data_IF_775688987399
#
_entry.id   IF_775688987399
#
_cell.length_a   1.000
_cell.length_b   1.000
_cell.length_c   1.000
_cell.angle_alpha   90.00
_cell.angle_beta   90.00
_cell.angle_gamma   90.00
#
_symmetry.space_group_name_H-M   'P 1'
#
loop_
_entity.id
_entity.type
_entity.pdbx_description
1 polymer ?
#
# COMPACT_ATOMS: atom_id res chain seq x y z
N UNK A 1 11.00 -16.92 19.57
CA UNK A 1 11.28 -16.88 20.95
C UNK A 1 10.27 -16.03 20.84
N UNK A 2 9.42 -15.93 22.57
CA UNK A 2 8.37 -15.24 23.19
C UNK A 2 8.79 -15.03 24.43
N UNK A 3 9.46 -13.54 24.38
CA UNK A 3 9.28 -12.38 25.69
C UNK A 3 8.44 -11.54 25.76
N UNK A 4 7.26 -12.04 25.29
CA UNK A 4 6.15 -10.76 25.69
C UNK A 4 5.65 -10.57 26.56
N UNK A 5 5.16 -9.77 27.00
CA UNK A 5 4.83 -9.95 28.77
C UNK A 5 3.45 -9.18 28.97
N UNK A 6 2.76 -9.66 30.38
CA UNK A 6 1.42 -8.35 29.98
C UNK A 6 2.00 -7.37 30.96
N UNK A 7 1.12 -6.28 30.01
CA UNK A 7 1.26 -4.57 30.44
C UNK A 7 -0.22 -4.17 31.34
N UNK A 8 0.00 -3.25 31.47
CA UNK A 8 -0.92 -2.18 32.42
C UNK A 8 -2.52 -2.58 31.36
N UNK A 9 -3.36 -2.70 31.60
CA UNK A 9 -5.20 -2.40 30.88
C UNK A 9 -4.88 -1.35 30.02
N UNK A 10 -5.73 -1.29 28.32
CA UNK A 10 -5.85 -0.21 28.02
C UNK A 10 -4.56 0.47 27.33
N UNK A 11 -3.38 -0.02 27.50
CA UNK A 11 -1.83 0.09 26.05
C UNK A 11 -1.63 -0.57 24.92
N UNK A 12 -2.81 -1.03 24.42
CA UNK A 12 -2.81 -1.97 23.41
C UNK A 12 -1.37 -2.74 23.00
N UNK A 13 -1.24 -2.70 21.31
CA UNK A 13 -0.12 -3.79 21.22
C UNK A 13 0.98 -3.03 21.32
N UNK A 14 1.53 -3.36 21.83
CA UNK A 14 3.04 -2.87 22.19
C UNK A 14 4.45 -3.86 21.80
N UNK A 15 3.83 -4.80 21.11
CA UNK A 15 4.58 -6.06 20.99
C UNK A 15 5.51 -5.79 19.48
N UNK A 16 6.69 -5.92 19.40
CA UNK A 16 7.23 -6.05 18.36
C UNK A 16 8.03 -7.43 17.59
N UNK A 17 7.18 -7.44 16.96
CA UNK A 17 7.79 -8.78 15.90
C UNK A 17 8.87 -8.89 14.79
N UNK A 18 10.71 -9.49 15.29
CA UNK A 18 11.52 -9.65 14.57
C UNK A 18 11.71 -10.73 13.95
N UNK A 19 12.31 -10.83 12.35
CA UNK A 19 13.12 -11.68 11.95
C UNK A 19 13.58 -11.77 11.13
N UNK A 20 14.41 -12.59 10.62
CA UNK A 20 15.52 -12.19 9.50
C UNK A 20 14.55 -13.32 8.12
N UNK A 21 14.98 -12.22 6.99
CA UNK A 21 14.47 -13.18 5.84
C UNK A 21 14.68 -14.26 5.68
N UNK A 22 13.67 -15.15 5.44
CA UNK A 22 14.05 -16.98 5.17
C UNK A 22 14.32 -17.43 6.42
N UNK A 23 13.84 -16.50 7.16
CA UNK A 23 14.28 -17.17 8.63
C UNK A 23 13.31 -17.90 9.61
N UNK A 24 13.75 -18.86 10.06
CA UNK A 24 12.81 -19.94 10.36
C UNK A 24 12.81 -19.76 11.96
N UNK A 25 13.16 -18.60 12.71
CA UNK A 25 12.67 -18.33 14.30
C UNK A 25 12.08 -17.14 14.00
N UNK A 26 10.92 -16.40 14.27
CA UNK A 26 10.32 -15.11 15.07
C UNK A 26 10.52 -14.93 16.25
N UNK A 27 11.02 -13.75 16.81
CA UNK A 27 11.17 -13.47 17.97
C UNK A 27 9.97 -12.35 17.97
N UNK A 28 9.36 -12.01 19.07
CA UNK A 28 8.25 -11.24 20.14
C UNK A 28 8.79 -10.82 21.30
N UNK A 29 8.57 -9.61 21.18
CA UNK A 29 9.21 -8.85 22.47
C UNK A 29 8.69 -7.41 22.94
N UNK A 30 7.82 -7.11 23.63
CA UNK A 30 7.29 -5.95 24.17
C UNK A 30 6.08 -6.64 25.14
N UNK A 31 4.99 -5.73 25.63
CA UNK A 31 3.53 -6.24 26.08
C UNK A 31 2.25 -6.28 25.35
N UNK A 32 1.30 -6.82 26.02
CA UNK A 32 -0.11 -7.13 25.70
C UNK A 32 -1.27 -6.41 26.29
N UNK A 33 -1.63 -5.79 26.12
CA UNK A 33 -2.85 -5.28 27.54
C UNK A 33 -3.47 -6.26 28.73
N UNK A 34 -3.37 -6.47 30.34
CA UNK A 34 -4.07 -6.62 30.87
C UNK A 34 -5.64 -6.72 30.52
N UNK A 35 -6.23 -7.53 30.95
CA UNK A 35 -7.70 -7.74 30.82
C UNK A 35 -8.22 -8.15 29.02
N UNK A 36 -7.56 -8.39 28.30
CA UNK A 36 -8.27 -8.72 27.08
C UNK A 36 -8.13 -10.05 26.86
N UNK A 37 -8.85 -10.81 26.17
CA UNK A 37 -8.66 -12.49 26.41
C UNK A 37 -8.46 -13.32 25.34
N UNK A 38 -8.48 -12.46 24.07
CA UNK A 38 -8.11 -12.64 22.57
C UNK A 38 -7.67 -11.42 21.66
N UNK A 39 -6.21 -10.99 22.33
CA UNK A 39 -5.27 -9.97 21.96
C UNK A 39 -4.28 -10.77 20.75
N UNK A 40 -4.61 -10.03 19.28
CA UNK A 40 -4.07 -10.90 18.66
C UNK A 40 -3.22 -9.71 17.86
N UNK A 41 -1.27 -9.90 17.73
CA UNK A 41 -0.60 -9.36 17.30
C UNK A 41 -0.33 -9.89 15.98
N UNK A 42 -0.54 -9.33 15.19
CA UNK A 42 0.41 -9.56 13.37
C UNK A 42 1.48 -8.89 13.26
N UNK A 43 2.09 -9.73 12.39
CA UNK A 43 3.43 -9.54 11.77
C UNK A 43 3.99 -10.35 10.72
N UNK A 44 5.03 -9.90 9.92
CA UNK A 44 5.11 -10.08 8.41
C UNK A 44 5.88 -11.87 8.50
N UNK A 45 5.65 -12.57 7.86
CA UNK A 45 5.85 -13.74 7.53
C UNK A 45 7.61 -13.95 7.22
N UNK A 46 8.19 -14.23 7.34
CA UNK A 46 9.85 -14.41 7.03
C UNK A 46 10.12 -14.77 5.87
N UNK A 47 9.64 -16.11 5.53
CA UNK A 47 9.53 -16.68 4.27
C UNK A 47 8.34 -17.36 3.69
N UNK A 48 7.19 -16.10 2.52
CA UNK A 48 6.64 -16.58 2.36
C UNK A 48 6.31 -17.42 1.32
N UNK A 49 7.40 -17.88 0.40
CA UNK A 49 7.46 -18.97 -0.19
C UNK A 49 7.48 -20.52 0.14
N UNK A 50 8.01 -20.23 1.22
CA UNK A 50 8.21 -21.65 2.12
C UNK A 50 7.01 -21.76 2.92
N UNK A 51 6.35 -20.99 3.20
CA UNK A 51 5.38 -20.84 3.85
C UNK A 51 3.78 -21.41 3.07
N UNK A 52 3.86 -20.96 1.90
CA UNK A 52 2.82 -21.39 0.76
C UNK A 52 3.25 -23.06 -0.01
N UNK A 53 4.33 -23.03 0.17
CA UNK A 53 5.12 -24.69 -0.28
C UNK A 53 4.45 -25.29 0.81
N UNK A 54 4.66 -25.10 2.14
CA UNK A 54 3.66 -26.02 3.30
C UNK A 54 2.85 -26.04 3.62
N UNK A 55 1.71 -24.87 3.46
CA UNK A 55 0.43 -25.02 2.95
C UNK A 55 -0.05 -26.02 1.71
N UNK A 56 0.43 -25.59 1.04
CA UNK A 56 0.23 -26.35 -0.66
C UNK A 56 0.55 -27.77 -0.30
N UNK A 57 1.30 -28.56 0.28
CA UNK A 57 1.61 -29.77 0.32
C UNK A 57 0.46 -30.51 1.05
N UNK A 58 0.70 -30.31 2.10
CA UNK A 58 -0.26 -30.18 3.51
C UNK A 58 -1.70 -30.28 3.33
N UNK A 59 -2.70 -29.54 2.19
CA UNK A 59 -3.53 -29.61 1.33
C UNK A 59 -3.86 -30.38 0.80
N UNK A 60 -2.71 -30.79 -0.46
CA UNK A 60 -2.85 -32.00 -1.54
C UNK A 60 -2.57 -33.37 -0.83
N UNK A 61 -1.75 -33.20 0.78
CA UNK A 61 -1.76 -34.86 1.07
C UNK A 61 -3.29 -35.03 1.76
N UNK A 62 -4.06 -33.78 2.28
CA UNK A 62 -5.20 -34.39 2.98
C UNK A 62 -6.21 -34.40 1.75
N UNK A 63 -5.88 -34.40 0.60
CA UNK A 63 -6.54 -34.91 -0.42
C UNK A 63 -6.41 -35.86 -1.16
N UNK A 64 -5.41 -36.58 -0.39
CA UNK A 64 -4.38 -38.41 -0.76
C UNK A 64 -3.66 -38.06 -1.95
N UNK A 65 -3.00 -36.94 -2.26
CA UNK A 65 -1.65 -36.74 -2.99
C UNK A 65 -0.85 -37.17 -2.85
N UNK A 66 0.41 -38.30 -2.68
CA UNK A 66 1.42 -38.68 -1.91
C UNK A 66 2.56 -38.20 -3.07
N UNK A 67 3.22 -37.34 -1.80
CA UNK A 67 4.56 -36.79 -2.55
C UNK A 67 5.84 -37.98 -1.83
N UNK A 68 6.87 -38.60 -2.76
CA UNK A 68 7.17 -39.29 -3.29
C UNK A 68 9.02 -38.82 -2.68
N UNK A 69 9.30 -37.53 -2.15
CA UNK A 69 10.54 -36.99 -1.88
C UNK A 69 11.60 -36.50 -2.83
N UNK A 70 10.84 -37.15 -4.37
CA UNK A 70 12.00 -36.78 -5.12
C UNK A 70 11.94 -35.34 -5.91
N UNK A 71 13.66 -35.06 -5.61
CA UNK A 71 13.97 -33.69 -6.46
C UNK A 71 13.82 -34.03 -8.10
N UNK A 72 12.74 -33.27 -8.35
CA UNK A 72 12.42 -33.36 -10.21
C UNK A 72 13.37 -32.26 -10.47
N UNK A 73 14.17 -32.43 -11.89
CA UNK A 73 14.90 -30.97 -12.11
C UNK A 73 13.79 -30.36 -12.79
N UNK A 74 14.19 -28.89 -12.81
CA UNK A 74 13.33 -28.04 -13.47
C UNK A 74 13.20 -28.73 -15.22
N UNK A 75 12.30 -28.81 -15.78
CA UNK A 75 12.44 -29.02 -17.25
C UNK A 75 11.12 -28.22 -18.24
N UNK A 76 11.79 -28.08 -19.33
CA UNK A 76 11.01 -27.64 -20.38
C UNK A 76 9.55 -28.39 -20.29
N UNK A 77 8.64 -27.91 -21.07
CA UNK A 77 7.61 -28.84 -20.73
C UNK A 77 6.60 -29.66 -20.20
N UNK A 78 6.85 -28.70 -19.23
CA UNK A 78 5.92 -29.21 -17.91
C UNK A 78 4.40 -28.61 -18.01
N UNK A 79 3.25 -29.95 -18.00
CA UNK A 79 1.99 -29.30 -18.22
C UNK A 79 1.34 -28.48 -16.88
N UNK A 80 0.49 -27.71 -17.26
CA UNK A 80 0.02 -26.93 -15.76
C UNK A 80 -1.26 -27.45 -15.68
N UNK A 81 -1.04 -28.68 -14.71
CA UNK A 81 -2.09 -28.96 -13.80
C UNK A 81 -3.81 -28.15 -13.09
N UNK A 82 -3.07 -26.93 -12.87
CA UNK A 82 -3.73 -25.50 -12.00
C UNK A 82 -3.37 -24.61 -12.39
N UNK A 83 -4.15 -23.39 -12.32
CA UNK A 83 -4.22 -22.30 -12.43
C UNK A 83 -4.92 -21.42 -11.66
N UNK A 84 -4.33 -20.44 -11.00
CA UNK A 84 -5.17 -19.55 -9.87
C UNK A 84 -4.67 -17.77 -10.44
N UNK A 85 -5.77 -17.46 -11.19
CA UNK A 85 -6.14 -15.90 -11.14
C UNK A 85 -6.27 -15.07 -9.91
N UNK A 86 -5.79 -13.91 -10.06
CA UNK A 86 -5.67 -13.05 -9.03
C UNK A 86 -7.29 -11.88 -8.98
N UNK A 87 -7.99 -11.43 -8.50
CA UNK A 87 -8.47 -10.71 -8.23
C UNK A 87 -8.67 -9.44 -9.57
N UNK A 88 -9.47 -9.26 -10.24
CA UNK A 88 -9.29 -8.42 -11.65
C UNK A 88 -8.78 -6.72 -10.99
N UNK A 89 -8.12 -6.36 -11.78
CA UNK A 89 -7.33 -4.72 -10.93
C UNK A 89 -8.77 -3.89 -10.53
N UNK A 90 -9.59 -3.97 -11.04
CA UNK A 90 -11.00 -2.75 -10.19
C UNK A 90 -10.84 -2.82 -8.71
N UNK A 91 -10.73 -4.60 -8.64
CA UNK A 91 -10.64 -4.98 -7.02
C UNK A 91 -9.48 -4.37 -5.96
N UNK A 92 -8.55 -4.89 -6.93
CA UNK A 92 -7.33 -4.01 -6.59
C UNK A 92 -6.90 -3.11 -6.19
N UNK A 93 -7.61 -1.98 -6.93
CA UNK A 93 -7.56 -0.58 -6.78
C UNK A 93 -8.30 -0.40 -5.63
N UNK A 94 -9.80 -1.00 -5.18
CA UNK A 94 -10.36 -0.65 -3.82
C UNK A 94 -9.56 -1.08 -3.11
N UNK A 95 -9.23 -2.34 -2.90
CA UNK A 95 -8.78 -2.42 -1.51
C UNK A 95 -6.99 -1.30 -1.91
N UNK A 96 -6.25 -1.87 -2.61
CA UNK A 96 -5.23 -0.42 -2.68
C UNK A 96 -5.48 0.73 -2.04
N UNK A 97 -7.04 1.33 -1.78
CA UNK A 97 -6.97 2.60 -1.88
C UNK A 97 -7.92 2.80 -0.29
N UNK A 98 -8.53 1.47 -0.04
CA UNK A 98 -9.38 1.45 1.16
C UNK A 98 -8.30 1.14 2.14
N UNK A 99 -6.96 0.11 2.51
CA UNK A 99 -6.49 -0.96 3.48
C UNK A 99 -5.64 -0.07 3.24
N UNK A 100 -5.13 0.39 2.23
CA UNK A 100 -3.55 0.98 2.11
C UNK A 100 -2.65 -0.09 2.29
N UNK A 101 -2.67 -1.11 1.44
CA UNK A 101 -2.04 -2.74 1.52
C UNK A 101 -0.96 -1.72 0.90
N UNK A 102 0.18 -2.08 1.80
CA UNK A 102 1.95 -1.97 1.55
C UNK A 102 2.12 -2.94 0.41
N UNK A 103 1.92 -4.25 0.97
CA UNK A 103 2.53 -5.33 -0.07
C UNK A 103 2.20 -5.31 -1.35
N UNK A 104 0.67 -5.40 -1.36
CA UNK A 104 0.04 -5.15 -2.52
C UNK A 104 0.56 -4.45 -3.70
N UNK A 105 0.69 -2.87 -2.94
CA UNK A 105 0.99 -1.55 -3.52
C UNK A 105 2.87 -2.39 -4.08
N UNK A 106 3.61 -2.47 -3.63
CA UNK A 106 4.92 -2.99 -3.75
C UNK A 106 4.62 -3.86 -4.88
N UNK A 107 4.00 -5.00 -4.49
CA UNK A 107 3.82 -6.48 -6.12
C UNK A 107 3.16 -5.54 -6.89
N UNK A 108 1.90 -4.86 -6.99
CA UNK A 108 2.19 -4.08 -7.89
C UNK A 108 2.89 -3.34 -9.31
N UNK A 109 3.52 -2.75 -8.05
CA UNK A 109 5.09 -2.01 -8.71
C UNK A 109 6.24 -2.74 -8.92
N UNK A 110 6.64 -3.90 -8.93
CA UNK A 110 7.33 -4.82 -9.08
C UNK A 110 6.90 -5.32 -10.27
N UNK A 111 5.25 -6.00 -10.53
CA UNK A 111 4.64 -6.27 -11.55
C UNK A 111 4.85 -5.41 -12.61
N UNK A 112 4.57 -4.46 -12.49
CA UNK A 112 5.08 -3.43 -14.18
C UNK A 112 6.40 -3.40 -14.42
N UNK A 113 7.66 -2.98 -13.22
CA UNK A 113 8.93 -3.54 -13.88
C UNK A 113 8.98 -4.57 -14.83
N UNK A 114 8.41 -6.08 -14.31
CA UNK A 114 8.34 -7.19 -15.19
C UNK A 114 7.90 -7.22 -16.31
N UNK A 115 7.21 -6.26 -16.61
CA UNK A 115 6.81 -5.79 -18.38
C UNK A 115 7.90 -5.59 -19.57
N UNK A 116 8.98 -5.33 -18.89
CA UNK A 116 10.30 -5.13 -19.23
C UNK A 116 11.13 -6.90 -18.56
N UNK A 117 11.02 -8.32 -19.23
CA UNK A 117 11.57 -8.99 -18.67
C UNK A 117 12.99 -8.97 -18.02
N UNK A 118 13.70 -8.66 -19.34
CA UNK A 118 15.44 -8.42 -19.64
C UNK A 118 15.90 -7.36 -18.72
N UNK A 119 15.08 -6.49 -18.70
CA UNK A 119 16.07 -5.35 -17.43
C UNK A 119 14.61 -4.86 -16.79
N UNK A 120 13.95 -5.33 -15.98
CA UNK A 120 13.33 -5.13 -14.87
C UNK A 120 13.33 -4.00 -13.75
N UNK A 121 12.97 -2.75 -14.34
CA UNK A 121 12.46 -1.79 -13.33
C UNK A 121 11.65 -0.96 -13.76
N UNK A 122 10.95 -0.91 -12.30
CA UNK A 122 9.77 -0.83 -11.75
C UNK A 122 9.65 0.54 -11.83
N UNK A 123 10.62 1.23 -11.07
CA UNK A 123 10.79 2.92 -11.37
C UNK A 123 10.97 3.74 -12.44
N UNK A 124 11.83 3.19 -12.80
CA UNK A 124 12.12 3.97 -14.50
C UNK A 124 10.51 3.58 -15.50
N UNK A 125 10.16 2.36 -15.19
CA UNK A 125 8.93 2.44 -16.39
C UNK A 125 7.32 2.81 -15.59
N UNK A 126 7.29 2.99 -14.25
CA UNK A 126 6.60 4.21 -13.79
C UNK A 126 6.90 5.82 -14.18
N UNK A 127 8.41 5.70 -14.01
CA UNK A 127 8.50 7.29 -14.51
C UNK A 127 8.06 7.69 -16.15
N UNK A 128 8.85 7.08 -16.76
CA UNK A 128 8.41 7.02 -18.58
C UNK A 128 6.61 6.87 -18.60
N UNK A 129 6.25 5.92 -18.08
CA UNK A 129 4.87 5.83 -18.16
C UNK A 129 4.00 7.33 -17.76
N UNK A 130 4.33 8.10 -17.25
CA UNK A 130 3.70 9.47 -16.98
C UNK A 130 4.68 10.34 -17.50
N UNK A 131 6.20 10.46 -18.00
CA UNK A 131 6.57 11.50 -18.98
C UNK A 131 6.26 11.36 -19.79
N UNK A 132 5.82 10.19 -20.62
CA UNK A 132 5.38 9.88 -21.76
C UNK A 132 3.85 10.67 -21.93
N UNK A 133 3.45 11.11 -20.76
CA UNK A 133 1.93 11.56 -20.47
C UNK A 133 2.20 12.82 -20.34
N UNK A 134 3.29 13.56 -20.41
CA UNK A 134 3.30 14.89 -20.30
C UNK A 134 3.66 15.50 -18.89
N UNK A 135 3.77 14.50 -17.95
CA UNK A 135 4.68 14.92 -16.23
C UNK A 135 6.07 15.03 -16.39
N UNK A 136 6.30 16.15 -16.34
CA UNK A 136 7.64 16.67 -16.45
C UNK A 136 8.04 16.44 -14.99
N UNK A 137 8.96 15.35 -14.69
CA UNK A 137 9.41 15.06 -13.16
C UNK A 137 10.17 16.18 -12.69
N UNK A 138 10.63 16.94 -12.12
CA UNK A 138 12.00 17.40 -11.27
C UNK A 138 11.74 16.41 -9.86
N UNK A 139 13.25 16.07 -10.15
CA UNK A 139 13.59 15.17 -8.28
C UNK A 139 13.07 14.40 -8.03
N UNK A 140 12.16 13.89 -8.89
CA UNK A 140 11.18 12.48 -8.73
C UNK A 140 12.32 11.47 -7.99
N UNK A 141 12.19 10.54 -6.89
CA UNK A 141 13.11 9.40 -6.54
C UNK A 141 12.02 8.51 -5.95
N UNK A 142 11.67 7.51 -6.63
CA UNK A 142 10.80 6.40 -6.84
C UNK A 142 11.64 5.28 -5.87
N UNK A 143 11.64 4.63 -4.89
CA UNK A 143 12.29 3.65 -3.97
C UNK A 143 11.53 2.34 -4.39
N UNK A 144 10.20 2.11 -4.35
CA UNK A 144 9.22 1.54 -3.60
C UNK A 144 7.73 1.83 -4.27
N UNK A 145 6.89 0.59 -4.41
CA UNK A 145 5.40 0.89 -4.49
C UNK A 145 4.67 1.68 -3.73
N UNK A 146 4.85 1.34 -2.07
CA UNK A 146 4.20 1.39 -1.16
C UNK A 146 4.25 3.35 -0.83
N UNK A 147 5.31 3.98 -0.85
CA UNK A 147 5.06 5.02 -0.47
C UNK A 147 6.48 4.75 1.69
N UNK A 148 6.47 3.78 1.50
CA UNK A 148 7.27 3.54 2.84
C UNK A 148 8.51 3.81 2.93
N UNK A 149 9.77 3.92 1.94
CA UNK A 149 10.89 4.02 1.96
C UNK A 149 10.97 5.51 1.99
N UNK A 150 11.16 6.21 2.98
CA UNK A 150 11.54 7.38 3.34
C UNK A 150 12.40 8.46 2.44
N UNK A 151 13.14 7.50 1.70
CA UNK A 151 13.57 8.77 0.48
C UNK A 151 12.43 8.61 -0.96
N UNK A 152 11.62 8.35 -0.59
CA UNK A 152 10.60 8.32 -1.71
C UNK A 152 10.61 10.45 -1.91
N UNK A 153 10.44 10.52 -3.12
CA UNK A 153 10.45 11.65 -2.79
C UNK A 153 9.72 12.25 -4.79
N UNK A 154 8.57 13.14 -4.48
CA UNK A 154 7.95 13.18 -5.45
C UNK A 154 7.40 15.28 -5.41
N UNK A 155 7.06 16.10 -5.98
CA UNK A 155 6.61 17.01 -5.44
C UNK A 155 4.96 17.14 -5.85
N UNK A 156 4.57 18.00 -4.65
CA UNK A 156 2.96 18.18 -4.76
C UNK A 156 2.30 18.22 -6.23
N UNK A 157 2.78 19.14 -6.80
CA UNK A 157 2.31 19.82 -8.38
C UNK A 157 2.62 18.35 -9.39
N UNK A 158 3.59 17.66 -9.27
CA UNK A 158 3.85 16.47 -9.85
C UNK A 158 2.57 14.85 -9.38
N UNK A 159 2.29 15.07 -8.31
CA UNK A 159 1.53 13.89 -7.96
C UNK A 159 0.00 14.39 -8.26
N UNK A 160 -0.35 15.66 -7.85
CA UNK A 160 -1.74 15.96 -8.38
C UNK A 160 -1.60 15.66 -9.70
N UNK A 161 -0.32 15.79 -10.76
CA UNK A 161 -0.69 15.46 -12.23
C UNK A 161 -1.01 14.38 -12.62
N UNK A 162 -0.03 13.35 -11.99
CA UNK A 162 -0.05 11.93 -11.94
C UNK A 162 -1.65 11.39 -11.56
N UNK A 163 -2.15 12.14 -10.33
CA UNK A 163 -3.95 11.77 -9.93
C UNK A 163 -4.91 11.89 -11.01
N UNK A 164 -4.53 13.33 -11.95
CA UNK A 164 -5.49 14.27 -12.79
C UNK A 164 -5.65 13.34 -13.88
N UNK A 165 -4.35 12.52 -14.50
CA UNK A 165 -4.38 11.71 -15.42
C UNK A 165 -4.45 10.29 -15.58
N UNK A 166 -4.64 9.59 -13.73
CA UNK A 166 -4.97 8.32 -13.32
C UNK A 166 -6.34 8.34 -13.76
N UNK A 167 -6.98 9.86 -13.10
CA UNK A 167 -8.52 9.69 -13.46
C UNK A 167 -9.25 9.50 -14.97
N UNK A 168 -8.11 10.05 -15.94
CA UNK A 168 -8.55 9.79 -17.12
C UNK A 168 -7.98 7.94 -17.71
N UNK A 169 -8.03 7.37 -16.98
CA UNK A 169 -7.06 5.97 -17.59
C UNK A 169 -8.50 5.09 -17.68
N UNK A 170 -8.29 3.66 -18.47
CA UNK A 170 -9.28 2.69 -18.29
C UNK A 170 -10.38 2.50 -17.29
N UNK A 171 -9.74 2.96 -15.76
CA UNK A 171 -10.07 2.33 -14.63
C UNK A 171 -10.67 3.45 -14.43
N UNK A 172 -10.34 4.64 -14.60
CA UNK A 172 -10.20 5.89 -13.89
C UNK A 172 -11.89 6.28 -12.94
N UNK A 173 -12.48 6.20 -13.56
CA UNK A 173 -13.83 6.13 -12.38
C UNK A 173 -13.96 5.20 -11.48
N UNK A 174 -13.28 3.91 -11.66
CA UNK A 174 -13.03 3.24 -10.00
C UNK A 174 -11.99 3.61 -9.31
N UNK A 175 -10.84 4.09 -9.95
CA UNK A 175 -9.56 5.11 -9.05
C UNK A 175 -10.14 6.04 -8.09
N UNK A 176 -11.24 6.92 -9.05
CA UNK A 176 -11.67 7.96 -7.83
C UNK A 176 -12.87 7.42 -7.39
N UNK A 177 -13.61 6.65 -7.55
CA UNK A 177 -14.97 6.17 -6.74
C UNK A 177 -14.41 5.19 -5.15
N UNK A 178 -13.33 4.62 -5.56
CA UNK A 178 -12.35 4.01 -4.64
C UNK A 178 -11.27 4.81 -3.51
N UNK A 179 -10.89 6.28 -3.90
CA UNK A 179 -10.55 7.05 -2.60
C UNK A 179 -11.57 7.64 -1.40
N UNK A 180 -11.04 7.84 -0.50
CA UNK A 180 -11.67 8.00 0.85
C UNK A 180 -12.70 9.20 1.05
N UNK A 181 -13.87 9.03 0.79
CA UNK A 181 -14.47 10.74 0.96
C UNK A 181 -14.76 11.37 2.26
N UNK A 182 -14.40 12.20 2.30
CA UNK A 182 -14.33 13.21 3.44
C UNK A 182 -14.87 14.73 3.39
N UNK A 183 -14.76 15.94 4.41
CA UNK A 183 -15.71 16.51 4.27
C UNK A 183 -16.65 17.02 3.54
N UNK A 184 -17.82 16.21 4.30
CA UNK A 184 -19.44 15.80 3.92
C UNK A 184 -19.27 16.18 2.04
N UNK A 185 -18.49 14.73 1.73
CA UNK A 185 -18.72 14.43 -0.20
C UNK A 185 -18.11 15.79 -1.01
N UNK A 186 -16.97 16.34 -0.12
CA UNK A 186 -16.95 17.12 -1.21
C UNK A 186 -15.40 17.02 -1.69
N UNK A 187 -15.11 16.19 -0.69
CA UNK A 187 -12.93 16.01 -1.13
C UNK A 187 -12.99 14.58 -1.39
N UNK A 188 -12.35 13.59 -2.20
CA UNK A 188 -11.98 12.07 -2.27
C UNK A 188 -10.49 12.02 -2.53
N UNK A 189 -9.89 11.72 -1.68
CA UNK A 189 -8.29 11.70 -1.89
C UNK A 189 -7.85 10.11 -1.23
N UNK A 190 -6.53 10.13 -1.55
CA UNK A 190 -6.09 9.10 -0.99
C UNK A 190 -5.11 9.67 0.19
N UNK A 191 -4.69 9.47 1.48
CA UNK A 191 -4.24 9.76 2.45
C UNK A 191 -2.54 8.71 2.52
N UNK A 192 -1.76 10.01 3.35
CA UNK A 192 -0.74 9.22 4.01
C UNK A 192 -0.02 9.97 4.91
N UNK A 193 0.76 8.93 5.97
CA UNK A 193 0.78 9.39 7.09
C UNK A 193 2.31 7.95 7.42
N UNK A 194 3.28 9.09 7.96
CA UNK A 194 4.35 8.36 8.58
C UNK A 194 4.47 9.47 9.49
N UNK A 195 5.39 9.11 10.45
CA UNK A 195 5.74 10.02 11.52
C UNK A 195 6.58 11.34 10.88
N UNK A 196 6.05 12.51 11.31
CA UNK A 196 6.65 13.49 10.48
C UNK A 196 6.35 14.08 9.23
N UNK A 197 5.19 13.09 8.80
CA UNK A 197 4.72 13.38 7.35
C UNK A 197 3.38 12.94 7.05
N UNK A 198 2.66 13.74 6.62
CA UNK A 198 1.07 13.93 6.25
C UNK A 198 0.94 14.28 4.61
N UNK A 199 -0.21 13.71 4.05
CA UNK A 199 -0.39 14.16 2.33
C UNK A 199 -1.72 13.44 1.95
N UNK A 200 -2.14 14.23 1.65
CA UNK A 200 -3.85 13.87 1.11
C UNK A 200 -3.22 14.48 -0.77
N UNK A 201 -4.01 13.65 -1.85
CA UNK A 201 -3.71 13.46 -3.39
C UNK A 201 -4.75 13.01 -3.32
N UNK A 202 -5.74 13.95 -4.42
CA UNK A 202 -7.59 13.85 -4.57
C UNK A 202 -7.64 14.32 -5.11
N UNK A 203 -9.28 14.09 -5.17
CA UNK A 203 -10.19 15.80 -5.89
C UNK A 203 -11.22 16.65 -4.75
N UNK A 204 -11.10 17.84 -5.09
CA UNK A 204 -12.08 18.44 -4.45
C UNK A 204 -13.18 19.11 -5.37
N UNK A 205 -14.25 19.08 -4.66
CA UNK A 205 -15.66 19.45 -5.63
C UNK A 205 -15.82 21.22 -5.03
N UNK A 206 -15.83 21.88 -5.86
CA UNK A 206 -16.40 23.33 -5.61
C UNK A 206 -17.97 24.07 -5.46
N UNK A 207 -18.30 24.90 -5.20
CA UNK A 207 -19.20 25.12 -4.88
C UNK A 207 -20.50 25.49 -6.22
N UNK A 208 -19.80 25.64 -6.97
CA UNK A 208 -19.90 25.76 -8.71
C UNK A 208 -20.01 24.25 -9.69
N UNK A 209 -19.46 22.99 -8.36
CA UNK A 209 -19.73 21.80 -8.93
C UNK A 209 -18.25 21.02 -9.83
N UNK A 210 -17.42 22.32 -10.21
CA UNK A 210 -16.42 22.03 -10.66
C UNK A 210 -15.53 21.43 -9.56
N UNK A 211 -15.02 19.89 -10.35
CA UNK A 211 -14.24 18.91 -9.52
C UNK A 211 -12.51 19.29 -9.89
N UNK A 212 -11.85 19.95 -8.58
CA UNK A 212 -10.18 20.14 -9.04
C UNK A 212 -9.45 18.81 -8.76
N UNK A 213 -8.73 18.28 -9.26
CA UNK A 213 -7.26 17.98 -8.55
C UNK A 213 -6.66 18.58 -8.06
N UNK A 214 -6.10 17.76 -6.50
CA UNK A 214 -5.13 18.45 -5.18
C UNK A 214 -4.12 17.64 -4.80
N UNK A 215 -3.03 18.29 -4.42
CA UNK A 215 -2.12 17.69 -3.53
C UNK A 215 -2.03 18.95 -2.13
N UNK A 216 -1.93 17.85 -0.98
CA UNK A 216 -1.51 18.60 0.36
C UNK A 216 -0.29 17.69 0.72
N UNK A 217 0.84 18.28 1.00
CA UNK A 217 2.07 17.79 1.54
C UNK A 217 2.35 18.61 2.96
N UNK A 218 2.56 17.86 3.63
CA UNK A 218 3.64 18.01 4.64
C UNK A 218 4.47 17.49 5.38
N UNK A 219 5.91 17.76 5.45
CA UNK A 219 6.95 16.94 6.17
C UNK A 219 7.47 18.05 7.41
N UNK A 220 8.49 17.04 8.62
CA UNK A 220 8.92 17.67 9.04
C UNK A 220 7.91 18.26 10.47
N UNK A 221 6.53 17.70 10.68
CA UNK A 221 5.76 17.78 11.35
C UNK A 221 6.23 17.84 13.17
N UNK A 222 6.12 18.62 13.95
CA UNK A 222 6.02 17.98 15.26
C UNK A 222 5.10 16.87 15.64
N UNK A 223 5.33 16.05 16.28
CA UNK A 223 4.05 15.08 17.10
C UNK A 223 3.26 15.34 17.34
N UNK A 224 3.25 16.19 18.29
CA UNK A 224 2.37 17.02 18.95
C UNK A 224 1.31 18.03 17.91
N UNK A 225 1.56 18.20 17.18
CA UNK A 225 0.62 18.81 16.17
C UNK A 225 -0.95 18.02 15.12
N UNK A 226 -1.70 18.10 16.08
CA UNK A 226 -2.60 17.45 15.66
C UNK A 226 -3.41 18.36 14.25
N UNK A 227 -2.87 17.69 13.32
CA UNK A 227 -2.72 17.93 11.43
C UNK A 227 -4.06 18.00 10.83
N UNK A 228 -5.22 16.75 11.37
CA UNK A 228 -6.14 16.45 10.71
C UNK A 228 -7.50 17.17 10.55
N UNK A 229 -7.18 18.10 12.04
CA UNK A 229 -8.85 18.54 12.13
C UNK A 229 -8.21 20.52 11.37
N UNK A 230 -6.91 20.65 11.63
CA UNK A 230 -6.79 21.73 10.28
C UNK A 230 -6.75 21.44 9.40
N UNK A 231 -6.32 20.59 8.63
CA UNK A 231 -6.56 20.08 7.15
C UNK A 231 -7.84 20.12 6.72
N UNK A 232 -8.97 19.86 7.53
CA UNK A 232 -10.41 19.45 7.20
C UNK A 232 -10.77 20.87 7.50
N UNK A 233 -10.15 21.83 8.06
CA UNK A 233 -10.68 23.34 8.07
C UNK A 233 -10.68 23.98 7.07
N UNK A 234 -9.15 23.77 6.71
CA UNK A 234 -8.44 23.89 4.85
C UNK A 234 -9.37 23.77 4.08
N UNK A 235 -9.62 22.40 3.79
CA UNK A 235 -10.63 21.66 2.69
C UNK A 235 -12.04 22.70 2.59
N UNK A 236 -12.57 22.96 3.53
CA UNK A 236 -13.84 23.25 3.99
C UNK A 236 -13.73 24.56 3.50
N UNK A 237 -13.24 25.59 3.57
CA UNK A 237 -12.80 26.70 3.46
C UNK A 237 -12.50 26.76 1.79
N UNK A 238 -11.81 25.99 1.51
CA UNK A 238 -11.83 25.71 0.28
C UNK A 238 -12.99 25.25 -0.66
N UNK A 239 -13.45 24.14 -0.22
CA UNK A 239 -14.42 23.78 -0.85
C UNK A 239 -16.15 24.66 -0.77
N UNK A 240 -15.90 26.10 0.26
CA UNK A 240 -16.89 26.83 0.45
C UNK A 240 -16.68 28.20 -0.96
N UNK A 241 -15.23 27.98 -1.00
CA UNK A 241 -14.92 29.43 -2.47
C UNK A 241 -14.11 30.75 -1.66
N UNK A 242 -13.83 30.33 -0.05
CA UNK A 242 -12.79 31.24 0.41
C UNK A 242 -11.80 31.36 0.34
N UNK A 243 -11.39 31.15 -1.20
CA UNK A 243 -10.25 31.50 -1.60
C UNK A 243 -10.16 32.64 -2.57
N UNK A 244 -10.33 33.78 -2.27
CA UNK A 244 -10.00 34.86 -3.59
C UNK A 244 -8.74 35.49 -2.88
#
# INVERSE_FOLDING_TARGET
MNEVVTGPAGTGDRVVIYSQPHGRTITLRGSVPLGESNFAVTGALPDPPAKVKELLQAKLQAAGVKFLGRKIPARSGVVALAEHGSSPLPEIIDHLHKVSDNLEAQCLFQTIGLRKPTDPDSAYTVRQHWEGRGVDFKGLRLIDGSGLARANMIRPLDLAMVNHLARRGPHGERFRQSLTDYVDGKVRAKLGAMSGVKTDVGFITMPDGREFTFCLMANGLSPQLNYWPLRDNLLRQVAAGGGR
#
